data_IF_455314773947
#
_entry.id   IF_455314773947
#
_cell.length_a   1.000
_cell.length_b   1.000
_cell.length_c   1.000
_cell.angle_alpha   90.00
_cell.angle_beta   90.00
_cell.angle_gamma   90.00
#
_symmetry.space_group_name_H-M   'P 1'
#
loop_
_entity.id
_entity.type
_entity.pdbx_description
1 polymer ?
#
# COMPACT_ATOMS: atom_id res chain seq x y z
N UNK A 1 -12.55 19.97 2.14
CA UNK A 1 -11.98 18.68 2.81
C UNK A 1 -10.94 18.27 2.06
N UNK A 2 -10.00 17.90 2.15
CA UNK A 2 -8.77 17.62 1.82
C UNK A 2 -8.73 15.97 1.85
N UNK A 3 -8.61 15.64 0.42
CA UNK A 3 -8.75 14.32 -0.06
C UNK A 3 -7.31 13.66 0.69
N UNK A 4 -7.46 12.87 1.47
CA UNK A 4 -6.13 12.52 1.92
C UNK A 4 -5.52 11.73 1.24
N UNK A 5 -4.19 12.30 0.18
CA UNK A 5 -2.85 11.32 -0.41
C UNK A 5 -2.76 10.20 0.14
N UNK A 6 -3.07 9.01 -0.34
CA UNK A 6 -2.76 7.95 0.03
C UNK A 6 -1.08 7.48 0.20
N UNK A 7 -0.57 7.25 1.16
CA UNK A 7 0.70 7.29 1.38
C UNK A 7 1.61 5.55 1.61
N UNK A 8 2.36 5.71 1.13
CA UNK A 8 3.28 3.94 1.18
C UNK A 8 2.99 4.05 2.57
N UNK A 9 4.00 5.09 3.52
CA UNK A 9 4.28 4.29 4.89
C UNK A 9 3.20 3.87 5.49
N UNK A 10 1.87 4.66 5.56
CA UNK A 10 0.87 4.08 5.98
C UNK A 10 0.66 2.77 5.52
N UNK A 11 0.39 2.48 4.58
CA UNK A 11 0.22 1.15 3.99
C UNK A 11 1.03 0.30 4.43
N UNK A 12 2.56 0.17 4.57
CA UNK A 12 3.76 -0.64 5.31
C UNK A 12 2.94 -0.78 7.05
N UNK A 13 2.87 0.45 7.22
CA UNK A 13 2.16 0.16 9.16
C UNK A 13 1.04 -0.99 8.97
N UNK A 14 -0.19 -0.51 8.20
CA UNK A 14 -0.98 -1.34 7.99
C UNK A 14 -0.89 -2.68 7.96
N UNK A 15 0.33 -3.06 7.12
CA UNK A 15 0.71 -4.72 6.59
C UNK A 15 1.43 -5.35 7.74
N UNK A 16 2.04 -4.56 8.98
CA UNK A 16 2.93 -4.62 9.95
C UNK A 16 2.09 -5.57 11.20
N UNK A 17 0.58 -4.52 10.64
CA UNK A 17 -0.50 -4.73 12.00
C UNK A 17 -1.30 -5.99 11.44
N UNK A 18 -1.82 -6.22 10.08
CA UNK A 18 -1.98 -7.54 9.60
C UNK A 18 -1.33 -8.49 9.75
N UNK A 19 0.07 -8.75 9.55
CA UNK A 19 1.08 -9.41 10.24
C UNK A 19 1.12 -10.10 11.29
N UNK A 20 1.02 -8.92 12.30
CA UNK A 20 1.04 -9.06 13.76
C UNK A 20 -0.20 -9.79 14.11
N UNK A 21 -1.18 -9.47 13.61
CA UNK A 21 -2.54 -10.30 14.07
C UNK A 21 -2.78 -11.38 13.93
N UNK A 22 -2.32 -11.92 12.18
CA UNK A 22 -2.25 -13.23 11.47
C UNK A 22 -1.56 -14.18 12.21
N UNK A 23 -0.26 -13.86 13.01
CA UNK A 23 0.94 -14.43 13.69
C UNK A 23 0.65 -14.92 15.18
N UNK A 24 -0.31 -13.50 16.15
CA UNK A 24 -1.10 -13.87 17.39
C UNK A 24 -2.22 -15.60 17.13
N UNK A 25 -1.93 -16.29 18.35
CA UNK A 25 -2.61 -17.39 18.66
C UNK A 25 -3.94 -17.40 18.69
N UNK A 26 -4.42 -15.98 19.09
CA UNK A 26 -5.88 -16.35 18.99
C UNK A 26 -6.78 -15.90 18.09
N UNK A 27 -6.18 -16.12 16.73
CA UNK A 27 -6.58 -15.48 15.32
C UNK A 27 -7.22 -16.30 14.53
N UNK A 28 -8.51 -16.44 14.61
CA UNK A 28 -9.34 -17.28 14.11
C UNK A 28 -9.07 -17.51 12.89
N UNK A 29 -9.35 -18.42 11.65
CA UNK A 29 -9.34 -18.84 10.59
C UNK A 29 -9.91 -17.62 9.37
N UNK A 30 -11.27 -17.17 9.99
CA UNK A 30 -12.28 -16.52 9.06
C UNK A 30 -11.43 -15.19 9.81
N UNK A 31 -10.95 -14.66 10.67
CA UNK A 31 -9.83 -13.53 10.54
C UNK A 31 -9.35 -13.17 9.92
N UNK A 32 -8.05 -14.32 10.26
CA UNK A 32 -6.64 -14.43 9.29
C UNK A 32 -7.03 -14.43 7.34
N UNK A 33 -8.34 -15.08 7.49
CA UNK A 33 -8.77 -15.01 6.11
C UNK A 33 -8.92 -13.30 5.85
N UNK A 34 -9.65 -12.43 6.49
CA UNK A 34 -10.10 -11.44 6.33
C UNK A 34 -8.67 -10.08 5.82
N UNK A 35 -7.93 -10.53 6.90
CA UNK A 35 -6.43 -9.68 7.15
C UNK A 35 -5.76 -9.93 5.85
N UNK A 36 -5.93 -11.52 5.03
CA UNK A 36 -5.20 -11.95 4.24
C UNK A 36 -5.76 -10.70 3.03
N UNK A 37 -6.99 -10.37 3.20
CA UNK A 37 -8.07 -9.96 1.62
C UNK A 37 -7.93 -8.33 2.24
N UNK A 38 -7.19 -7.89 3.24
CA UNK A 38 -7.04 -6.86 3.25
C UNK A 38 -5.93 -6.02 3.01
N UNK A 39 -4.71 -6.86 3.06
CA UNK A 39 -3.56 -7.15 2.98
C UNK A 39 -3.05 -6.71 1.37
N UNK A 40 -3.78 -8.09 1.11
CA UNK A 40 -4.02 -7.96 -1.02
C UNK A 40 -4.45 -6.59 -1.54
N UNK A 41 -5.10 -6.24 -0.89
CA UNK A 41 -5.92 -4.86 -1.45
C UNK A 41 -5.30 -3.76 -1.28
N UNK A 42 -4.56 -3.81 -0.33
CA UNK A 42 -3.01 -2.54 0.53
C UNK A 42 -1.80 -3.07 -0.64
N UNK A 43 -1.93 -4.16 -0.79
CA UNK A 43 -0.55 -3.91 -1.69
C UNK A 43 -1.16 -3.89 -3.29
N UNK A 44 -2.49 -4.03 -3.87
CA UNK A 44 -2.56 -3.73 -4.73
C UNK A 44 -2.68 -2.29 -5.44
N UNK A 45 -2.98 -1.13 -3.96
CA UNK A 45 -3.16 0.18 -3.94
C UNK A 45 -1.28 0.61 -3.96
N UNK A 46 -0.39 -0.02 -3.40
CA UNK A 46 0.48 0.63 -3.45
C UNK A 46 1.06 0.57 -4.31
N UNK A 47 1.00 -1.19 -5.27
CA UNK A 47 1.35 -0.69 -6.86
C UNK A 47 1.00 0.21 -7.75
N UNK A 48 -0.16 0.49 -7.28
CA UNK A 48 -1.38 1.47 -8.59
C UNK A 48 -0.26 3.40 -7.99
N UNK A 49 -0.62 3.19 -6.80
CA UNK A 49 0.56 4.65 -6.32
C UNK A 49 1.51 4.74 -7.25
N UNK A 50 2.87 3.85 -6.40
CA UNK A 50 3.96 3.45 -7.55
C UNK A 50 4.24 3.59 -8.92
N UNK A 51 3.52 2.82 -9.30
CA UNK A 51 3.10 3.09 -11.22
C UNK A 51 2.63 4.28 -11.47
N UNK A 52 1.98 5.19 -10.66
CA UNK A 52 1.34 6.31 -10.99
C UNK A 52 2.92 7.56 -11.12
N UNK A 53 3.33 7.39 -10.06
CA UNK A 53 4.51 8.00 -9.84
C UNK A 53 5.65 7.98 -10.60
N UNK A 54 5.91 6.41 -10.77
CA UNK A 54 6.94 6.19 -11.84
C UNK A 54 6.85 6.39 -13.63
N UNK A 55 5.23 6.98 -13.61
CA UNK A 55 4.59 7.85 -14.96
C UNK A 55 4.88 9.23 -14.57
N UNK A 56 5.01 10.24 -13.59
CA UNK A 56 4.95 11.58 -13.66
C UNK A 56 6.53 11.54 -13.33
N UNK A 57 7.45 10.95 -13.18
CA UNK A 57 8.75 11.04 -13.46
C UNK A 57 9.37 10.82 -14.65
N UNK A 58 8.92 9.65 -14.93
CA UNK A 58 9.29 9.63 -16.81
C UNK A 58 8.61 11.16 -17.65
N UNK A 59 8.03 11.15 -17.05
CA UNK A 59 7.07 12.69 -18.16
C UNK A 59 7.88 14.21 -17.27
N UNK A 60 8.14 14.14 -16.35
CA UNK A 60 9.36 14.31 -15.77
C UNK A 60 10.42 15.17 -16.69
N UNK A 61 10.94 13.71 -16.87
CA UNK A 61 12.31 13.56 -17.75
C UNK A 61 12.05 13.84 -18.96
N UNK A 62 11.11 13.84 -19.62
CA UNK A 62 10.63 13.96 -21.17
C UNK A 62 11.10 15.03 -21.61
N UNK A 63 9.75 15.91 -20.39
CA UNK A 63 9.60 17.47 -20.42
C UNK A 63 11.14 18.31 -20.34
N UNK A 64 12.39 17.54 -20.25
CA UNK A 64 13.54 18.64 -20.11
C UNK A 64 13.95 18.60 -18.51
N UNK A 65 13.38 18.41 -17.53
CA UNK A 65 13.63 18.18 -16.10
C UNK A 65 15.17 17.35 -15.71
N UNK A 66 15.81 17.83 -15.54
CA UNK A 66 17.04 17.25 -14.58
C UNK A 66 16.77 16.57 -13.11
N UNK A 67 17.35 15.16 -13.81
CA UNK A 67 17.83 14.38 -12.59
C UNK A 67 19.00 14.17 -12.54
#
# INVERSE_FOLDING_TARGET
MAKTKFQIEDAYRELDQLIAHLEAEDTSLSEAFNDYKKGMKLLEKCQSTLDTIEKEVILLKEEGGIL
#
